data_IF_588167937090
#
_entry.id   IF_588167937090
#
_cell.length_a   1.000
_cell.length_b   1.000
_cell.length_c   1.000
_cell.angle_alpha   90.00
_cell.angle_beta   90.00
_cell.angle_gamma   90.00
#
_symmetry.space_group_name_H-M   'P 1'
#
loop_
_entity.id
_entity.type
_entity.pdbx_description
1 polymer ?
#
# COMPACT_ATOMS: atom_id res chain seq x y z
N UNK A 1 -15.93 12.00 -17.43
CA UNK A 1 -15.22 12.84 -16.60
C UNK A 1 -14.15 10.99 -15.79
N UNK A 2 -12.42 10.65 -16.51
CA UNK A 2 -11.55 9.86 -15.67
C UNK A 2 -12.18 10.14 -14.11
N UNK A 3 -12.15 8.66 -13.62
CA UNK A 3 -11.84 8.63 -12.10
C UNK A 3 -10.55 9.66 -11.25
N UNK A 4 -10.60 10.30 -10.60
CA UNK A 4 -9.75 10.65 -10.08
C UNK A 4 -8.79 9.58 -9.33
N UNK A 5 -7.65 9.61 -9.59
CA UNK A 5 -7.09 8.32 -8.96
C UNK A 5 -5.95 9.14 -7.48
N UNK A 6 -5.56 8.41 -6.64
CA UNK A 6 -4.83 8.54 -5.56
C UNK A 6 -3.72 7.30 -5.30
N UNK A 7 -2.84 7.57 -5.26
CA UNK A 7 -1.72 6.47 -4.63
C UNK A 7 -1.57 6.59 -3.50
N UNK A 8 -1.65 5.32 -2.87
CA UNK A 8 -1.56 4.92 -0.96
C UNK A 8 -0.25 3.93 -0.81
N UNK A 9 0.86 4.70 -0.40
CA UNK A 9 1.85 4.08 -0.11
C UNK A 9 1.43 3.98 1.19
N UNK A 10 1.86 2.63 1.85
CA UNK A 10 1.22 1.81 2.78
C UNK A 10 2.77 1.06 3.99
N UNK A 11 2.87 1.56 4.68
CA UNK A 11 3.45 0.94 5.95
C UNK A 11 5.13 0.70 5.54
N UNK A 12 5.76 1.84 4.45
CA UNK A 12 7.16 1.47 4.04
C UNK A 12 8.21 1.95 5.15
N UNK A 13 7.82 1.50 6.58
CA UNK A 13 8.50 1.89 7.69
C UNK A 13 9.78 0.95 8.09
N UNK A 14 10.79 1.71 8.72
CA UNK A 14 12.16 0.79 8.91
C UNK A 14 11.69 -0.82 9.84
N UNK A 15 10.84 -0.71 10.61
CA UNK A 15 10.42 -1.72 11.74
C UNK A 15 9.51 -2.62 10.66
N UNK A 16 8.48 -2.20 9.73
CA UNK A 16 7.48 -3.02 9.02
C UNK A 16 8.15 -4.02 8.30
N UNK A 17 9.32 -3.60 8.10
CA UNK A 17 10.06 -3.96 6.40
C UNK A 17 11.25 -4.95 6.86
N UNK A 18 11.31 -5.17 8.29
CA UNK A 18 12.19 -5.80 9.15
C UNK A 18 11.78 -7.32 8.40
N UNK A 19 13.16 -7.88 7.63
CA UNK A 19 12.66 -9.52 7.41
C UNK A 19 11.89 -10.11 6.33
N UNK A 20 11.48 -8.49 5.68
CA UNK A 20 10.80 -8.83 4.44
C UNK A 20 10.92 -8.91 2.97
N UNK A 21 10.67 -10.01 1.94
CA UNK A 21 11.71 -10.17 0.95
C UNK A 21 11.59 -8.84 0.15
N UNK A 22 12.86 -8.73 -0.49
CA UNK A 22 13.12 -7.32 -1.84
C UNK A 22 13.34 -6.23 -1.26
N UNK A 23 13.17 -5.98 0.11
CA UNK A 23 12.85 -4.69 0.30
C UNK A 23 13.54 -2.99 -0.12
N UNK A 24 14.64 -3.23 -0.32
CA UNK A 24 15.33 -3.03 -0.87
C UNK A 24 15.20 -2.37 -2.49
N UNK A 25 14.87 -3.47 -3.47
CA UNK A 25 14.15 -3.26 -4.44
C UNK A 25 12.19 -2.86 -4.59
N UNK A 26 11.67 -2.73 -3.71
CA UNK A 26 10.03 -2.29 -2.84
C UNK A 26 10.42 -1.02 -2.97
N UNK A 27 11.87 -0.90 -1.83
CA UNK A 27 11.60 0.52 -2.02
C UNK A 27 11.92 1.50 -3.00
N UNK A 28 12.87 0.89 -4.16
CA UNK A 28 13.19 1.87 -5.40
C UNK A 28 11.95 1.90 -6.63
N UNK A 29 11.33 1.08 -6.36
CA UNK A 29 10.02 0.72 -7.10
C UNK A 29 8.78 1.77 -6.93
N UNK A 30 8.64 1.76 -5.71
CA UNK A 30 7.77 2.71 -5.20
C UNK A 30 7.71 3.94 -4.96
N UNK A 31 9.25 4.56 -5.02
CA UNK A 31 10.01 5.58 -5.21
C UNK A 31 9.85 6.29 -7.07
N UNK A 32 10.22 4.93 -7.87
CA UNK A 32 9.73 5.26 -9.33
C UNK A 32 8.14 5.66 -9.22
N UNK A 33 7.33 4.83 -8.87
CA UNK A 33 5.98 4.90 -8.63
C UNK A 33 5.51 6.36 -8.21
N UNK A 34 6.32 6.89 -7.22
CA UNK A 34 5.83 8.16 -6.45
C UNK A 34 5.96 9.43 -7.26
N UNK A 35 7.38 9.19 -8.02
CA UNK A 35 7.68 10.33 -8.69
C UNK A 35 6.98 10.58 -10.09
N UNK A 36 6.11 9.23 -10.65
CA UNK A 36 5.39 9.50 -11.62
C UNK A 36 4.28 9.91 -11.43
N UNK A 37 3.88 9.53 -9.87
CA UNK A 37 2.35 9.81 -10.15
C UNK A 37 2.61 11.61 -9.66
N UNK A 38 3.42 12.16 -8.92
CA UNK A 38 3.58 13.52 -8.60
C UNK A 38 4.35 14.10 -9.77
N UNK A 39 4.68 13.49 -11.01
CA UNK A 39 5.06 14.63 -12.50
C UNK A 39 3.56 14.40 -13.11
N UNK A 40 2.49 13.78 -12.94
CA UNK A 40 1.21 13.33 -13.48
C UNK A 40 -0.19 14.27 -12.57
N UNK A 41 0.78 15.04 -11.57
CA UNK A 41 -0.28 15.93 -10.84
C UNK A 41 -1.12 14.66 -9.80
N UNK A 42 -1.04 13.56 -9.73
CA UNK A 42 -1.83 12.27 -9.28
C UNK A 42 -1.08 12.84 -7.28
N UNK A 43 -2.23 12.65 -6.53
CA UNK A 43 -1.94 12.89 -5.35
C UNK A 43 -1.46 11.48 -4.61
N UNK A 44 -0.40 11.65 -3.39
CA UNK A 44 -0.03 10.12 -2.80
C UNK A 44 -0.55 10.45 -1.53
N UNK A 45 -1.52 9.67 -0.59
CA UNK A 45 -1.07 9.22 0.36
C UNK A 45 -0.07 8.43 0.60
N UNK A 46 0.24 8.76 1.92
CA UNK A 46 1.45 8.18 3.04
C UNK A 46 0.45 7.39 4.32
N UNK A 47 0.66 6.30 4.58
CA UNK A 47 -0.23 5.54 5.45
C UNK A 47 0.84 4.81 6.35
N UNK A 48 1.07 4.80 7.64
CA UNK A 48 1.93 4.62 8.73
C UNK A 48 1.63 3.86 10.03
N UNK A 49 1.50 2.64 10.07
CA UNK A 49 1.25 1.45 11.17
C UNK A 49 1.74 2.45 12.50
N UNK A 50 1.54 2.15 13.68
CA UNK A 50 1.41 2.15 15.00
C UNK A 50 1.27 0.85 15.55
N UNK A 51 1.64 0.66 16.58
CA UNK A 51 1.66 -0.35 17.54
C UNK A 51 2.48 -0.30 19.07
N UNK A 52 2.57 -1.69 19.53
CA UNK A 52 3.02 -0.94 21.48
C UNK A 52 4.57 -1.16 21.19
N UNK A 53 5.26 -1.84 20.41
CA UNK A 53 6.65 -2.01 20.23
C UNK A 53 7.51 -0.92 18.69
N UNK A 54 6.14 -0.23 18.06
CA UNK A 54 6.78 0.68 17.25
C UNK A 54 6.13 2.13 17.05
N UNK A 55 6.01 3.01 18.08
CA UNK A 55 5.47 4.06 18.50
C UNK A 55 5.60 4.90 17.66
N UNK A 56 5.01 6.09 17.18
CA UNK A 56 4.82 7.60 16.34
C UNK A 56 6.62 7.61 17.45
N UNK A 57 7.29 7.80 16.13
CA UNK A 57 8.53 9.26 15.97
C UNK A 57 9.24 8.21 16.50
N UNK A 58 9.17 6.82 16.99
CA UNK A 58 10.75 6.24 17.14
C UNK A 58 11.11 5.47 15.67
N UNK A 59 12.58 4.98 15.89
CA UNK A 59 13.03 4.74 14.54
C UNK A 59 12.17 3.97 13.78
N UNK A 60 11.96 2.82 14.36
CA UNK A 60 11.40 1.66 13.39
C UNK A 60 10.23 2.45 12.98
N UNK A 61 9.26 3.49 13.60
CA UNK A 61 8.51 3.94 12.83
C UNK A 61 8.36 4.66 11.82
N UNK A 62 9.88 5.31 11.36
CA UNK A 62 10.41 6.13 10.31
C UNK A 62 9.78 5.45 9.00
N UNK A 63 9.77 6.62 7.80
CA UNK A 63 9.00 5.58 6.77
C UNK A 63 11.21 5.67 6.57
N UNK A 64 11.35 4.25 5.26
CA UNK A 64 12.52 4.44 4.25
C UNK A 64 12.78 5.66 4.05
N UNK A 65 14.21 6.05 4.33
CA UNK A 65 14.74 6.75 4.29
C UNK A 65 14.78 7.62 2.83
N UNK A 66 14.74 6.81 1.65
CA UNK A 66 14.60 6.95 0.30
C UNK A 66 12.88 7.50 -0.14
N UNK A 67 11.91 7.75 0.84
CA UNK A 67 10.88 7.64 0.73
C UNK A 67 10.74 8.62 1.40
N UNK A 68 10.64 10.07 0.66
CA UNK A 68 10.27 11.16 1.56
C UNK A 68 9.25 12.32 0.94
N UNK A 69 7.84 12.34 1.92
CA UNK A 69 7.06 12.95 1.74
C UNK A 69 6.77 14.34 1.07
N UNK A 70 6.12 14.82 0.32
CA UNK A 70 6.24 16.28 0.23
C UNK A 70 5.19 16.89 0.77
N UNK A 71 6.09 18.32 1.33
CA UNK A 71 4.78 19.69 1.91
C UNK A 71 3.56 19.34 1.06
N UNK A 72 2.11 18.65 2.16
CA UNK A 72 1.02 19.23 1.54
C UNK A 72 0.21 17.60 0.97
N UNK A 73 1.19 16.33 0.99
CA UNK A 73 0.80 15.49 0.91
C UNK A 73 0.32 14.39 2.09
N UNK A 74 -1.04 14.28 2.22
CA UNK A 74 -1.58 12.78 3.18
C UNK A 74 -0.40 12.52 3.73
N UNK A 75 -0.60 12.38 5.10
CA UNK A 75 -0.17 11.22 6.17
C UNK A 75 -1.31 10.90 7.12
N UNK A 76 -1.37 9.55 7.18
CA UNK A 76 -2.23 9.06 7.91
C UNK A 76 -1.94 7.96 8.51
N UNK A 77 -2.17 8.05 9.95
CA UNK A 77 -1.79 7.14 11.16
C UNK A 77 -2.84 5.97 11.42
N UNK A 78 -2.55 4.72 11.33
CA UNK A 78 -3.59 3.60 11.77
C UNK A 78 -2.52 2.44 12.76
N UNK A 79 -4.05 2.24 13.53
CA UNK A 79 -3.62 0.85 14.38
C UNK A 79 -3.68 -0.25 14.24
N UNK A 80 -4.54 -0.30 13.42
CA UNK A 80 -5.01 -1.73 12.29
C UNK A 80 -4.49 -1.79 11.29
N UNK A 81 -4.58 -3.31 10.45
CA UNK A 81 -3.96 -4.01 9.24
C UNK A 81 -4.81 -2.79 8.00
N UNK A 82 -6.44 -3.12 8.15
CA UNK A 82 -7.68 -2.17 7.35
C UNK A 82 -6.69 -0.38 7.49
N UNK A 83 -6.37 0.25 6.48
CA UNK A 83 -5.96 1.52 7.10
C UNK A 83 -7.51 2.57 6.47
N UNK A 84 -8.88 1.68 6.53
CA UNK A 84 -9.85 2.67 6.76
C UNK A 84 -10.21 2.98 7.73
N UNK A 85 -9.53 1.86 8.88
CA UNK A 85 -10.77 1.66 10.35
C UNK A 85 -9.77 2.08 11.46
N UNK A 86 -10.60 3.09 11.91
CA UNK A 86 -10.14 4.53 12.89
C UNK A 86 -9.58 5.65 12.35
N UNK A 87 -9.66 5.98 11.17
CA UNK A 87 -8.51 7.03 10.56
C UNK A 87 -9.36 7.89 9.36
N UNK A 88 -8.54 8.99 9.28
CA UNK A 88 -9.08 9.86 8.28
C UNK A 88 -8.63 9.62 6.90
N UNK A 89 -8.44 8.33 6.70
CA UNK A 89 -8.29 7.99 5.53
C UNK A 89 -9.51 7.98 4.20
N UNK A 90 -10.64 8.20 4.31
CA UNK A 90 -11.92 8.32 3.78
C UNK A 90 -12.16 9.55 3.49
N UNK A 91 -12.11 10.23 4.86
CA UNK A 91 -12.64 11.88 4.45
C UNK A 91 -11.19 12.72 3.54
N UNK A 92 -9.44 11.83 3.43
CA UNK A 92 -8.98 12.50 2.53
C UNK A 92 -8.92 11.70 1.26
N UNK A 93 -9.64 10.68 1.03
CA UNK A 93 -9.56 10.30 -0.48
C UNK A 93 -11.07 11.46 -0.52
N UNK A 94 -12.13 11.35 -0.22
CA UNK A 94 -12.94 11.70 -0.04
C UNK A 94 -12.94 13.65 -0.90
N UNK A 95 -12.18 14.47 -0.02
CA UNK A 95 -11.39 15.97 -0.49
C UNK A 95 -10.71 15.99 -1.38
N UNK A 96 -10.20 14.91 -1.76
CA UNK A 96 -9.07 14.62 -2.90
C UNK A 96 -10.10 14.24 -4.24
N UNK A 97 -11.43 13.80 -4.15
CA UNK A 97 -12.45 12.97 -5.04
C UNK A 97 -11.67 11.75 -5.69
N UNK A 98 -10.62 11.24 -5.01
CA UNK A 98 -10.30 9.81 -5.58
C UNK A 98 -11.60 8.97 -5.31
N UNK A 99 -11.48 7.89 -6.61
CA UNK A 99 -12.12 6.75 -6.93
C UNK A 99 -11.79 5.41 -7.49
N UNK A 100 -10.16 6.01 -7.68
CA UNK A 100 -9.21 5.14 -7.96
C UNK A 100 -8.52 4.79 -7.30
N UNK A 101 -8.03 3.64 -6.46
CA UNK A 101 -6.64 3.91 -5.78
C UNK A 101 -5.48 2.52 -6.27
N UNK A 102 -3.99 3.12 -6.54
CA UNK A 102 -2.88 2.63 -6.81
C UNK A 102 -2.08 2.21 -5.36
N UNK A 103 -1.93 1.24 -4.58
CA UNK A 103 -1.97 -0.02 -3.29
C UNK A 103 -0.57 -0.15 -3.89
N UNK A 104 0.86 0.61 -2.93
CA UNK A 104 2.17 -0.64 -2.96
C UNK A 104 2.24 -0.38 -1.03
N UNK A 105 3.23 -1.09 -1.11
CA UNK A 105 3.80 -1.01 0.29
C UNK A 105 4.09 -2.31 0.86
N UNK A 106 3.69 -2.58 2.23
CA UNK A 106 3.74 -3.59 3.50
C UNK A 106 2.79 -4.44 4.42
N UNK A 107 2.82 -4.87 5.43
CA UNK A 107 3.13 -6.51 4.35
C UNK A 107 2.26 -6.69 3.72
N UNK A 108 2.19 -7.56 2.50
CA UNK A 108 1.49 -8.05 1.33
C UNK A 108 -0.08 -8.43 2.29
N UNK A 109 0.26 -9.59 2.72
CA UNK A 109 -0.76 -10.57 3.85
C UNK A 109 -1.47 -10.18 4.71
N UNK A 110 -1.07 -8.97 5.12
CA UNK A 110 -1.56 -8.17 6.06
C UNK A 110 -2.38 -7.12 5.70
N UNK A 111 -1.41 -5.85 6.07
CA UNK A 111 -2.48 -4.01 5.61
C UNK A 111 -2.56 -3.55 4.24
N UNK A 112 -1.78 -4.22 2.94
CA UNK A 112 -1.94 -4.70 1.58
C UNK A 112 -3.14 -5.08 1.32
N UNK A 113 -3.34 -6.50 1.96
CA UNK A 113 -4.67 -7.36 1.64
C UNK A 113 -6.02 -6.96 2.28
N UNK A 114 -5.73 -6.30 3.38
CA UNK A 114 -7.21 -5.88 4.48
C UNK A 114 -7.77 -4.30 3.95
N UNK A 115 -6.48 -3.49 3.52
CA UNK A 115 -6.62 -2.33 3.10
C UNK A 115 -7.07 -2.13 1.33
N UNK A 116 -6.29 -2.98 0.47
CA UNK A 116 -7.15 -3.46 -1.03
C UNK A 116 -8.71 -4.68 -0.56
N UNK A 117 -8.99 -5.16 0.30
CA UNK A 117 -10.58 -5.45 0.43
C UNK A 117 -11.44 -4.74 1.05
N UNK A 118 -11.21 -3.93 1.58
CA UNK A 118 -11.68 -3.05 2.30
C UNK A 118 -11.89 -2.04 0.79
N UNK A 119 -11.02 -1.15 0.78
CA UNK A 119 -11.11 -0.24 -0.70
C UNK A 119 -12.51 -0.82 -1.57
N UNK A 120 -12.14 -1.77 -2.44
CA UNK A 120 -13.34 -2.85 -2.81
C UNK A 120 -14.82 -2.96 -2.48
N UNK A 121 -14.90 -3.22 -1.40
CA UNK A 121 -16.07 -3.02 -0.51
C UNK A 121 -16.87 -1.81 -0.15
N UNK A 122 -15.85 -0.67 -0.61
CA UNK A 122 -16.03 0.91 -0.35
C UNK A 122 -15.95 1.31 -1.94
N UNK A 123 -15.87 0.45 -2.80
CA UNK A 123 -16.58 0.99 -4.27
C UNK A 123 -15.51 1.47 -4.54
N UNK A 124 -14.31 1.30 -4.22
CA UNK A 124 -13.19 2.00 -4.60
C UNK A 124 -12.15 1.00 -5.89
N UNK A 125 -12.30 1.82 -7.25
CA UNK A 125 -11.05 0.66 -8.10
C UNK A 125 -9.97 0.33 -7.70
N UNK A 126 -9.58 -0.34 -7.52
CA UNK A 126 -7.80 -0.98 -7.45
C UNK A 126 -6.83 -0.92 -8.36
N UNK A 127 -5.28 -0.50 -8.30
CA UNK A 127 -4.56 -1.02 -8.82
C UNK A 127 -3.21 -1.40 -7.89
N UNK A 128 -3.12 -2.60 -7.68
CA UNK A 128 -2.31 -3.45 -6.97
C UNK A 128 -0.84 -3.04 -7.84
N UNK A 129 0.03 -2.60 -7.31
CA UNK A 129 1.11 -2.13 -7.74
C UNK A 129 2.12 -3.45 -7.90
N UNK A 130 1.91 -4.28 -8.72
CA UNK A 130 2.33 -6.16 -8.39
C UNK A 130 3.83 -6.53 -7.80
N UNK A 131 4.96 -5.83 -8.25
CA UNK A 131 6.05 -6.01 -8.19
C UNK A 131 6.52 -4.46 -7.25
N UNK A 132 5.61 -3.93 -6.18
CA UNK A 132 5.81 -2.76 -5.30
C UNK A 132 5.06 -2.81 -4.37
N UNK A 133 5.08 -4.11 -3.84
CA UNK A 133 4.56 -4.51 -2.64
C UNK A 133 5.76 -5.83 -1.97
N UNK A 134 5.73 -6.04 0.00
CA UNK A 134 6.52 -7.09 0.57
C UNK A 134 5.84 -7.85 1.50
N UNK A 135 6.62 -8.93 2.01
CA UNK A 135 6.27 -9.22 3.30
C UNK A 135 7.29 -10.26 3.74
N UNK A 136 7.01 -10.24 5.08
CA UNK A 136 7.96 -11.36 5.81
C UNK A 136 7.95 -12.51 5.09
N UNK A 137 8.62 -13.52 5.96
CA UNK A 137 8.56 -15.09 5.72
C UNK A 137 7.97 -15.23 6.58
N UNK A 138 7.21 -16.38 6.89
CA UNK A 138 6.09 -16.92 8.23
C UNK A 138 5.84 -18.40 7.99
N UNK A 139 5.29 -18.77 8.99
CA UNK A 139 5.30 -20.25 9.32
C UNK A 139 4.08 -20.79 10.09
N UNK A 140 3.18 -21.66 10.40
CA UNK A 140 2.25 -22.22 11.05
C UNK A 140 2.49 -23.39 10.87
N UNK A 141 2.58 -23.89 12.53
CA UNK A 141 3.07 -25.39 12.19
C UNK A 141 4.29 -25.85 11.56
N UNK A 142 4.27 -27.19 10.93
CA UNK A 142 5.17 -27.07 10.27
C UNK A 142 5.17 -26.89 8.92
N UNK A 143 4.65 -25.81 8.64
CA UNK A 143 4.17 -25.23 6.85
C UNK A 143 5.06 -23.67 7.32
N UNK A 144 6.06 -23.45 6.17
CA UNK A 144 6.54 -22.20 5.86
C UNK A 144 6.29 -21.64 4.60
N UNK A 145 6.32 -20.35 4.09
CA UNK A 145 5.92 -19.58 3.59
C UNK A 145 6.75 -18.59 3.23
N UNK A 146 7.71 -18.66 2.08
CA UNK A 146 8.68 -16.89 1.98
C UNK A 146 7.91 -16.07 1.90
N UNK A 147 8.51 -14.90 1.87
CA UNK A 147 7.91 -13.53 0.97
C UNK A 147 7.27 -13.72 -0.29
N UNK A 148 8.37 -14.04 -0.85
CA UNK A 148 8.24 -13.78 -2.16
C UNK A 148 6.88 -15.00 -2.57
N UNK A 149 6.55 -15.83 -2.29
CA UNK A 149 5.67 -16.99 -2.30
C UNK A 149 3.83 -15.74 -1.66
N UNK A 150 4.09 -15.20 -0.69
CA UNK A 150 3.47 -15.04 0.05
C UNK A 150 2.91 -13.28 -1.09
N UNK A 151 3.59 -12.77 -1.94
CA UNK A 151 3.88 -11.57 -2.41
C UNK A 151 2.63 -12.30 -3.66
N UNK A 152 3.29 -13.16 -4.42
CA UNK A 152 2.80 -13.82 -5.76
C UNK A 152 1.43 -14.22 -5.31
N UNK A 153 1.46 -15.24 -3.76
CA UNK A 153 0.27 -15.44 -3.83
C UNK A 153 -1.19 -14.12 -3.53
N UNK A 154 -0.76 -12.94 -3.05
CA UNK A 154 -2.05 -11.87 -3.02
C UNK A 154 -1.97 -11.25 -4.38
N UNK A 155 -0.74 -11.26 -5.16
CA UNK A 155 -1.31 -10.24 -6.56
C UNK A 155 -2.06 -11.71 -7.17
N UNK A 156 -1.92 -13.07 -7.09
CA UNK A 156 -3.36 -13.75 -7.34
C UNK A 156 -4.54 -13.94 -7.38
N UNK A 157 -4.83 -13.45 -5.87
CA UNK A 157 -6.27 -13.71 -4.62
C UNK A 157 -6.87 -12.21 -5.36
N UNK A 158 -5.54 -10.62 -5.10
CA UNK A 158 -6.08 -9.64 -5.80
C UNK A 158 -6.69 -9.45 -6.77
N UNK A 159 -5.92 -10.31 -7.95
CA UNK A 159 -6.27 -10.10 -9.18
C UNK A 159 -7.50 -10.85 -9.47
N UNK A 160 -7.89 -11.89 -8.39
CA UNK A 160 -9.09 -12.68 -8.34
C UNK A 160 -10.50 -11.78 -7.91
N UNK A 161 -10.25 -10.83 -7.65
CA UNK A 161 -11.18 -10.04 -6.73
C UNK A 161 -12.02 -9.51 -7.63
N UNK A 162 -13.62 -9.52 -7.75
CA UNK A 162 -15.10 -9.36 -8.52
C UNK A 162 -16.08 -8.28 -7.80
N UNK A 163 -16.38 -7.23 -8.26
CA UNK A 163 -17.26 -6.62 -7.44
C UNK A 163 -17.97 -6.04 -8.99
N UNK A 164 -19.24 -5.88 -9.32
CA UNK A 164 -19.53 -5.50 -11.07
C UNK A 164 -19.79 -3.94 -11.14
N UNK A 165 -19.15 -3.12 -10.13
CA UNK A 165 -19.00 -1.42 -10.31
C UNK A 165 -17.54 -1.32 -9.99
N UNK A 166 -16.71 -1.93 -9.31
CA UNK A 166 -15.32 -1.84 -9.71
C UNK A 166 -14.40 -2.46 -10.37
N UNK A 167 -13.69 -1.69 -10.97
CA UNK A 167 -12.52 -2.20 -11.48
C UNK A 167 -11.57 -2.67 -10.37
N UNK A 168 -10.67 -4.02 -10.27
CA UNK A 168 -9.38 -4.19 -9.79
C UNK A 168 -8.24 -4.75 -10.96
N UNK A 169 -7.14 -4.30 -10.96
CA UNK A 169 -5.94 -4.44 -12.06
C UNK A 169 -4.80 -5.17 -10.78
N UNK A 170 -4.03 -5.75 -11.61
CA UNK A 170 -2.76 -5.76 -11.43
C UNK A 170 -1.53 -4.86 -12.53
N UNK A 171 -0.86 -3.98 -12.30
CA UNK A 171 -0.13 -3.50 -13.03
C UNK A 171 1.59 -3.38 -11.92
N UNK A 172 2.59 -3.80 -12.98
CA UNK A 172 3.99 -3.44 -12.24
C UNK A 172 4.19 -1.56 -12.17
N UNK A 173 4.62 -1.49 -11.10
CA UNK A 173 5.20 0.32 -10.89
C UNK A 173 5.29 1.14 -11.93
N UNK A 174 6.33 0.71 -13.63
CA UNK A 174 6.48 1.62 -14.16
C UNK A 174 5.41 1.37 -15.79
N UNK A 175 4.10 0.32 -15.38
CA UNK A 175 3.08 0.22 -16.01
C UNK A 175 1.51 0.82 -15.30
N UNK A 176 2.21 1.22 -14.28
CA UNK A 176 0.69 1.50 -13.55
C UNK A 176 0.11 3.02 -14.45
N UNK A 177 -1.02 3.05 -14.94
CA UNK A 177 -1.62 4.44 -15.71
C UNK A 177 -2.48 4.89 -14.61
N UNK A 178 -2.49 6.35 -14.62
CA UNK A 178 -3.03 7.12 -14.05
C UNK A 178 -4.38 8.25 -14.45
#
# INVERSE_FOLDING_TARGET
>A
MGSVTAVLVIDLQVGVLEGCFDVEGVVARVGVLVSRARREGVPVVWVQHEEADMLHGSAGWQLMPELVPKPGEAMVRKTCCDAFVGTPLRGVLDGLGARRLVLAGAQSDYCIRATAHRAVGEGYSIVLASDAHTAASTAFGDVSISGEQIVAHLNRSIGGLARPDVAVELAAHDAVGF
#
